data_IF_174085395957
#
_entry.id   IF_174085395957
#
_cell.length_a   1.000
_cell.length_b   1.000
_cell.length_c   1.000
_cell.angle_alpha   90.00
_cell.angle_beta   90.00
_cell.angle_gamma   90.00
#
_symmetry.space_group_name_H-M   'P 1'
#
loop_
_entity.id
_entity.type
_entity.pdbx_description
1 polymer ?
#
# COMPACT_ATOMS: atom_id res chain seq x y z
N UNK A 1 -10.47 18.85 2.97
CA UNK A 1 -9.43 18.32 1.69
C UNK A 1 -8.74 17.06 2.86
N UNK A 2 -9.13 17.35 4.58
CA UNK A 2 -8.54 16.54 5.34
C UNK A 2 -9.18 15.49 6.03
N UNK A 3 -10.49 14.91 5.24
CA UNK A 3 -11.67 14.42 6.04
C UNK A 3 -11.09 12.70 5.62
N UNK A 4 -10.15 12.34 4.49
CA UNK A 4 -10.09 11.03 3.90
C UNK A 4 -9.12 10.82 4.32
N UNK A 5 -8.35 11.24 4.69
CA UNK A 5 -6.68 10.67 5.79
C UNK A 5 -6.83 10.95 7.17
N UNK A 6 -7.72 11.48 7.36
CA UNK A 6 -8.19 11.23 8.48
C UNK A 6 -8.80 9.47 9.12
N UNK A 7 -10.28 9.58 7.55
CA UNK A 7 -10.29 8.02 7.75
C UNK A 7 -9.64 6.98 7.19
N UNK A 8 -8.37 7.31 6.54
CA UNK A 8 -7.38 6.39 6.42
C UNK A 8 -6.39 6.10 7.30
N UNK A 9 -6.18 7.57 8.40
CA UNK A 9 -5.54 6.83 9.98
C UNK A 9 -6.29 6.76 11.03
N UNK A 10 -7.50 6.78 10.77
CA UNK A 10 -8.01 6.23 12.14
C UNK A 10 -7.88 4.64 12.69
N UNK A 11 -6.58 4.82 13.63
CA UNK A 11 -5.63 3.33 14.02
C UNK A 11 -7.01 3.15 14.66
N UNK A 12 -6.64 1.30 13.96
CA UNK A 12 -7.13 0.18 14.60
C UNK A 12 -6.28 0.13 15.85
N UNK A 13 -6.31 0.41 16.85
CA UNK A 13 -5.78 -0.08 18.51
C UNK A 13 -5.43 -1.26 18.23
N UNK A 14 -4.37 -1.90 18.00
CA UNK A 14 -3.54 -3.09 17.58
C UNK A 14 -3.85 -4.06 19.44
N UNK A 15 -5.06 -5.00 19.02
CA UNK A 15 -5.26 -6.07 19.75
C UNK A 15 -4.02 -6.81 19.65
N UNK A 16 -3.77 -7.45 20.86
CA UNK A 16 -2.46 -7.90 20.85
C UNK A 16 -2.23 -9.16 20.65
N UNK A 17 -3.51 -10.11 19.92
CA UNK A 17 -3.76 -11.29 19.43
C UNK A 17 -3.54 -11.58 17.89
N UNK A 18 -3.53 -10.42 16.65
CA UNK A 18 -3.85 -10.55 15.47
C UNK A 18 -1.98 -10.51 15.39
N UNK A 19 -1.54 -11.39 14.48
CA UNK A 19 -0.62 -11.17 13.46
C UNK A 19 -0.96 -9.86 12.76
N UNK A 20 -0.26 -9.05 12.80
CA UNK A 20 -0.45 -7.77 12.28
C UNK A 20 -0.60 -7.71 10.67
N UNK A 21 -1.83 -7.43 10.04
CA UNK A 21 -1.79 -7.77 8.93
C UNK A 21 -1.58 -6.10 8.02
N UNK A 22 0.01 -6.01 7.85
CA UNK A 22 0.82 -5.17 7.39
C UNK A 22 0.17 -4.59 6.11
N UNK A 23 -0.50 -3.73 5.62
CA UNK A 23 -0.94 -3.20 4.21
C UNK A 23 -0.21 -1.62 4.02
N UNK A 24 0.18 -1.49 2.77
CA UNK A 24 0.62 0.14 2.47
C UNK A 24 -0.86 0.23 1.61
N UNK A 25 -0.81 2.47 1.91
CA UNK A 25 -1.90 2.75 1.48
C UNK A 25 -1.41 4.28 0.68
N UNK A 26 -1.68 3.90 -0.79
CA UNK A 26 -1.21 5.02 -1.54
C UNK A 26 -2.18 5.97 -2.61
N UNK A 27 -2.35 7.08 -2.11
CA UNK A 27 -3.18 7.77 -3.09
C UNK A 27 -2.81 9.22 -4.01
N UNK A 28 -2.81 9.00 -5.17
CA UNK A 28 -2.03 9.90 -5.52
C UNK A 28 -3.31 10.87 -6.72
N UNK A 29 -3.11 12.34 -6.37
CA UNK A 29 -4.38 12.65 -6.65
C UNK A 29 -3.11 14.02 -8.11
N UNK A 30 -3.94 14.05 -9.72
CA UNK A 30 -3.33 14.44 -10.56
C UNK A 30 -4.71 15.45 -10.93
N UNK A 31 -4.02 16.69 -11.30
CA UNK A 31 -5.22 17.69 -11.56
C UNK A 31 -5.74 17.46 -13.43
N UNK A 32 -5.09 16.51 -13.67
CA UNK A 32 -4.60 16.44 -15.30
C UNK A 32 -6.00 15.29 -15.83
N UNK A 33 -6.60 16.10 -16.65
CA UNK A 33 -8.11 15.27 -17.05
C UNK A 33 -7.64 14.54 -18.35
N UNK A 34 -6.26 14.67 -18.98
CA UNK A 34 -5.79 14.16 -20.39
C UNK A 34 -5.62 12.52 -20.35
N UNK A 35 -5.70 12.12 -19.01
CA UNK A 35 -4.76 10.71 -19.07
C UNK A 35 -6.42 9.54 -19.35
N UNK A 36 -5.55 9.26 -20.48
CA UNK A 36 -6.54 8.60 -21.77
C UNK A 36 -6.52 6.51 -20.75
N UNK A 37 -7.33 5.92 -20.78
CA UNK A 37 -8.18 4.92 -20.01
C UNK A 37 -7.05 3.91 -19.81
N UNK A 38 -5.98 3.88 -20.85
CA UNK A 38 -5.02 2.74 -21.50
C UNK A 38 -3.70 3.24 -20.53
N UNK A 39 -3.37 4.81 -20.33
CA UNK A 39 -2.18 5.60 -19.85
C UNK A 39 -2.66 4.82 -18.54
N UNK A 40 -4.06 5.28 -17.84
CA UNK A 40 -3.89 4.80 -16.31
C UNK A 40 -3.72 3.19 -16.06
N UNK A 41 -3.52 2.29 -17.40
CA UNK A 41 -3.42 1.08 -16.97
C UNK A 41 -2.15 0.55 -16.66
N UNK A 42 -1.59 1.73 -18.25
CA UNK A 42 -0.24 1.16 -18.02
C UNK A 42 0.36 1.85 -16.56
N UNK A 43 0.42 2.97 -16.31
CA UNK A 43 0.24 3.94 -14.90
C UNK A 43 -0.13 2.94 -13.97
N UNK A 44 -0.82 2.07 -13.55
CA UNK A 44 -1.28 1.09 -12.60
C UNK A 44 -0.05 0.10 -12.79
N UNK A 45 -0.06 -0.53 -14.19
CA UNK A 45 0.94 -1.46 -13.98
C UNK A 45 2.64 -1.37 -13.30
N UNK A 46 3.03 -0.19 -13.70
CA UNK A 46 4.16 0.52 -13.38
C UNK A 46 4.23 0.63 -11.89
N UNK A 47 3.47 1.12 -11.65
CA UNK A 47 3.33 1.90 -9.88
C UNK A 47 3.52 0.17 -9.41
N UNK A 48 2.39 -1.13 -9.58
CA UNK A 48 2.77 -2.01 -8.94
C UNK A 48 4.07 -2.87 -9.21
N UNK A 49 5.03 -2.44 -9.80
CA UNK A 49 6.26 -3.27 -10.47
C UNK A 49 6.84 -2.34 -9.79
N UNK A 50 6.90 -1.02 -9.32
CA UNK A 50 8.36 -0.20 -8.75
C UNK A 50 7.96 -0.81 -7.26
N UNK A 51 6.79 -0.54 -6.62
CA UNK A 51 6.30 -1.36 -5.71
C UNK A 51 7.03 -2.45 -5.12
N UNK A 52 6.78 -3.74 -5.73
CA UNK A 52 6.75 -4.83 -5.77
C UNK A 52 8.45 -5.11 -6.08
N UNK A 53 9.22 -3.92 -6.32
CA UNK A 53 11.02 -3.99 -5.89
C UNK A 53 11.29 -4.04 -4.80
N UNK A 54 10.96 -3.11 -4.06
CA UNK A 54 11.35 -2.69 -2.62
C UNK A 54 9.81 -3.77 -1.65
N UNK A 55 9.04 -3.62 -1.25
CA UNK A 55 8.28 -4.51 -0.79
C UNK A 55 7.67 -5.75 -1.60
N UNK A 56 7.75 -6.95 -0.75
CA UNK A 56 7.35 -8.16 -0.70
C UNK A 56 5.62 -8.74 -0.62
N UNK A 57 5.06 -8.03 -2.20
CA UNK A 57 3.74 -8.21 -2.63
C UNK A 57 3.44 -8.96 -2.83
N UNK A 58 1.74 -9.80 -2.88
CA UNK A 58 1.75 -10.65 -4.33
C UNK A 58 0.71 -9.66 -5.09
N UNK A 59 1.19 -9.50 -6.63
CA UNK A 59 0.83 -8.87 -7.66
C UNK A 59 -0.99 -8.72 -7.85
N UNK A 60 -1.43 -9.88 -7.81
CA UNK A 60 -2.80 -10.25 -7.77
C UNK A 60 -3.46 -10.10 -6.62
N UNK A 61 -3.05 -9.72 -5.78
CA UNK A 61 -3.68 -8.62 -4.20
C UNK A 61 -3.65 -7.65 -3.87
N UNK A 62 -3.39 -6.94 -5.02
CA UNK A 62 -3.03 -5.24 -5.02
C UNK A 62 -4.45 -4.68 -5.66
N UNK A 63 -4.99 -4.24 -4.88
CA UNK A 63 -6.53 -3.53 -4.94
C UNK A 63 -5.63 -1.92 -5.44
N UNK A 64 -6.23 -1.19 -7.04
CA UNK A 64 -6.19 0.01 -7.56
C UNK A 64 -7.57 0.18 -7.78
N UNK A 65 -7.81 1.52 -7.12
CA UNK A 65 -9.34 2.31 -7.46
C UNK A 65 -8.96 3.38 -8.23
N UNK A 66 -9.27 3.60 -9.38
CA UNK A 66 -9.20 5.33 -9.58
C UNK A 66 -11.14 6.07 -9.59
N UNK A 67 -10.50 6.91 -9.07
CA UNK A 67 -11.85 8.38 -8.79
C UNK A 67 -11.58 9.29 -10.09
N UNK A 68 -12.23 9.10 -10.88
CA UNK A 68 -12.00 10.77 -11.61
C UNK A 68 -13.43 11.73 -10.64
N UNK A 69 -13.04 12.69 -10.01
CA UNK A 69 -13.73 13.57 -9.74
C UNK A 69 -13.44 14.88 -10.11
N UNK A 70 -14.44 15.60 -10.88
CA UNK A 70 -14.22 16.95 -11.74
C UNK A 70 -13.42 16.79 -12.39
N UNK A 71 -12.19 17.81 -12.04
CA UNK A 71 -10.87 17.84 -12.76
C UNK A 71 -10.09 16.93 -12.38
N UNK A 72 -9.71 16.47 -11.62
CA UNK A 72 -8.92 15.60 -10.64
C UNK A 72 -9.47 14.32 -10.87
N UNK A 73 -8.15 13.35 -10.96
CA UNK A 73 -8.20 12.19 -11.05
C UNK A 73 -7.43 11.91 -9.99
N UNK A 74 -7.89 11.06 -9.20
CA UNK A 74 -7.41 10.12 -8.08
C UNK A 74 -7.50 8.97 -8.07
N UNK A 75 -6.02 8.29 -7.71
CA UNK A 75 -5.68 6.58 -8.03
C UNK A 75 -5.42 6.16 -6.26
N UNK A 76 -6.15 5.62 -5.94
CA UNK A 76 -5.78 5.15 -4.76
C UNK A 76 -5.97 3.66 -4.58
N UNK A 77 -4.42 2.85 -4.15
CA UNK A 77 -3.77 2.01 -4.24
C UNK A 77 -4.34 1.27 -2.94
N UNK A 78 -4.34 -0.08 -2.27
CA UNK A 78 -4.54 -0.71 -0.90
C UNK A 78 -3.57 -2.20 -1.40
N UNK A 79 -2.56 -1.75 -0.87
CA UNK A 79 -1.49 -3.02 -1.54
C UNK A 79 -0.95 -3.73 -0.08
N UNK A 80 -1.67 -4.77 0.00
CA UNK A 80 -1.53 -6.11 1.40
C UNK A 80 -0.01 -6.40 1.14
N UNK A 81 0.88 -6.39 2.31
CA UNK A 81 1.91 -6.51 2.49
C UNK A 81 2.28 -8.65 3.08
N UNK A 82 3.35 -8.66 2.32
CA UNK A 82 3.31 -10.03 3.23
C UNK A 82 4.39 -9.85 4.00
N UNK A 83 4.10 -10.58 5.06
CA UNK A 83 5.38 -10.75 5.81
C UNK A 83 7.01 -10.61 4.74
N UNK A 84 7.43 -10.12 5.73
CA UNK A 84 9.21 -10.08 5.35
C UNK A 84 9.09 -11.38 6.27
N UNK A 85 10.26 -12.29 4.72
CA UNK A 85 10.28 -13.38 6.21
C UNK A 85 12.00 -12.77 6.63
N UNK A 86 11.98 -12.22 7.90
CA UNK A 86 12.61 -11.38 8.13
C UNK A 86 13.07 -12.90 9.31
N UNK A 87 14.26 -14.11 8.73
CA UNK A 87 14.34 -15.30 9.47
C UNK A 87 14.66 -14.40 10.74
N UNK A 88 14.36 -14.50 12.54
CA UNK A 88 14.37 -14.00 13.36
C UNK A 88 15.55 -13.16 13.61
N UNK A 89 15.87 -12.35 13.65
CA UNK A 89 17.54 -12.05 13.87
C UNK A 89 17.76 -12.44 14.85
N UNK A 90 18.82 -13.22 14.79
CA UNK A 90 19.60 -14.14 16.90
C UNK A 90 19.03 -13.58 17.43
N UNK A 91 18.23 -14.49 17.91
CA UNK A 91 18.27 -15.06 19.59
C UNK A 91 19.97 -15.61 19.80
N UNK A 92 20.54 -14.32 20.04
CA UNK A 92 22.04 -14.21 20.56
C UNK A 92 22.13 -14.23 21.89
N UNK A 93 22.48 -14.81 22.67
CA UNK A 93 22.24 -14.94 24.08
C UNK A 93 21.21 -14.75 25.25
N UNK A 94 20.89 -16.45 25.24
CA UNK A 94 20.48 -16.75 26.44
C UNK A 94 21.36 -17.74 26.81
N UNK A 95 22.61 -17.48 27.18
CA UNK A 95 23.47 -18.77 27.54
C UNK A 95 24.52 -17.67 27.59
N UNK A 96 24.50 -17.50 29.39
CA UNK A 96 25.91 -17.52 30.08
C UNK A 96 25.53 -16.58 31.36
N UNK A 97 25.98 -17.05 32.37
CA UNK A 97 26.09 -16.69 34.13
C UNK A 97 24.76 -16.31 34.42
#
# INVERSE_FOLDING_TARGET
MHQFFERLLRRRQPGSGSIAKERLQLVLVTDRSELTPEKMQQMKDEIIDVICKYVNVMRDKVEINFEQRQRDNWLVADIPLLKPDIAPLHTAGAEDA
#
